data_IF_713748117590
#
_entry.id   IF_713748117590
#
_cell.length_a   1.000
_cell.length_b   1.000
_cell.length_c   1.000
_cell.angle_alpha   90.00
_cell.angle_beta   90.00
_cell.angle_gamma   90.00
#
_symmetry.space_group_name_H-M   'P 1'
#
loop_
_entity.id
_entity.type
_entity.pdbx_description
1 polymer ?
#
# COMPACT_ATOMS: atom_id res chain seq x y z
N UNK A 1 -8.96 -2.63 -12.78
CA UNK A 1 -8.44 -1.47 -13.09
C UNK A 1 -7.38 -1.14 -11.35
N UNK A 2 -7.64 -0.46 -10.56
CA UNK A 2 -6.72 -0.39 -9.67
C UNK A 2 -6.53 -1.21 -9.03
N UNK A 3 -7.48 -2.07 -8.20
CA UNK A 3 -7.58 -2.69 -6.96
C UNK A 3 -6.78 -3.96 -7.50
N UNK A 4 -6.76 -4.48 -9.12
CA UNK A 4 -6.13 -5.84 -9.95
C UNK A 4 -4.55 -5.54 -10.08
N UNK A 5 -4.26 -4.20 -9.96
CA UNK A 5 -2.53 -3.63 -10.32
C UNK A 5 -2.10 -3.94 -9.22
N UNK A 6 -2.71 -3.24 -7.53
CA UNK A 6 -2.62 -3.43 -6.55
C UNK A 6 -2.09 -4.56 -6.05
N UNK A 7 -2.90 -5.53 -5.99
CA UNK A 7 -2.82 -7.13 -6.09
C UNK A 7 -1.39 -7.69 -6.68
N UNK A 8 -1.37 -7.57 -8.10
CA UNK A 8 -0.13 -7.50 -8.64
C UNK A 8 1.55 -7.19 -8.52
N UNK A 9 1.36 -6.10 -7.53
CA UNK A 9 2.14 -5.29 -6.82
C UNK A 9 2.68 -6.19 -5.97
N UNK A 10 1.58 -6.35 -4.83
CA UNK A 10 2.06 -6.91 -3.77
C UNK A 10 2.62 -7.99 -4.20
N UNK A 11 2.45 -9.05 -5.23
CA UNK A 11 2.15 -10.51 -5.44
C UNK A 11 3.69 -10.82 -5.70
N UNK A 12 4.27 -9.52 -6.33
CA UNK A 12 5.46 -9.62 -7.20
C UNK A 12 6.43 -8.67 -5.87
N UNK A 13 5.91 -8.46 -5.22
CA UNK A 13 7.09 -7.64 -4.16
C UNK A 13 7.05 -6.49 -4.04
N UNK A 14 6.66 -6.05 -4.95
CA UNK A 14 6.66 -4.17 -5.59
C UNK A 14 5.87 -3.52 -4.50
N UNK A 15 6.48 -2.59 -3.78
CA UNK A 15 5.81 -1.35 -2.73
C UNK A 15 5.11 -0.53 -3.57
N UNK A 16 3.47 -0.69 -3.37
CA UNK A 16 2.63 0.02 -4.22
C UNK A 16 2.53 1.16 -4.01
N UNK A 17 3.16 1.66 -2.18
CA UNK A 17 2.91 3.23 -2.26
C UNK A 17 3.87 4.12 -3.09
N UNK A 18 4.92 3.20 -3.61
CA UNK A 18 6.17 3.91 -4.12
C UNK A 18 5.41 4.14 -5.81
N UNK A 19 4.78 3.16 -6.38
CA UNK A 19 3.75 3.19 -7.78
C UNK A 19 2.58 4.16 -8.15
N UNK A 20 2.36 4.34 -6.91
CA UNK A 20 0.73 5.20 -6.33
C UNK A 20 0.75 6.36 -7.51
N UNK A 21 1.99 7.19 -7.16
CA UNK A 21 2.12 8.85 -8.08
C UNK A 21 2.12 8.29 -9.38
N UNK A 22 2.42 7.32 -10.03
CA UNK A 22 2.89 7.17 -11.06
C UNK A 22 1.55 6.22 -11.88
N UNK A 23 0.67 5.99 -11.05
CA UNK A 23 -0.48 5.11 -11.35
C UNK A 23 -1.59 6.17 -11.68
N UNK A 24 -1.25 7.19 -10.46
CA UNK A 24 -2.15 8.51 -10.79
C UNK A 24 -2.35 9.39 -12.00
N UNK A 25 -0.80 9.76 -12.56
CA UNK A 25 -0.88 10.46 -14.03
C UNK A 25 -1.07 9.70 -14.53
N UNK A 26 -1.28 7.94 -14.97
CA UNK A 26 -1.47 7.43 -15.90
C UNK A 26 -3.04 7.54 -16.06
N UNK A 27 -3.47 7.30 -14.97
CA UNK A 27 -5.12 7.35 -14.71
C UNK A 27 -5.83 8.94 -15.06
N UNK A 28 -4.87 9.73 -15.08
CA UNK A 28 -5.36 11.61 -15.73
C UNK A 28 -5.37 12.08 -14.16
N UNK A 29 -5.02 11.51 -13.33
CA UNK A 29 -5.25 12.40 -11.61
C UNK A 29 -4.37 13.43 -11.24
N UNK A 30 -4.81 14.37 -10.99
CA UNK A 30 -3.67 15.49 -10.44
C UNK A 30 -2.83 14.84 -9.06
N UNK A 31 -3.22 13.95 -8.33
CA UNK A 31 -2.52 13.34 -6.97
C UNK A 31 -3.28 12.02 -6.76
N UNK A 32 -2.58 11.54 -5.67
CA UNK A 32 -2.69 9.78 -5.27
C UNK A 32 -4.41 10.04 -4.57
N UNK A 33 -4.61 10.97 -4.16
CA UNK A 33 -6.23 10.71 -3.84
C UNK A 33 -7.18 10.73 -4.10
N UNK A 34 -7.03 11.41 -5.30
CA UNK A 34 -7.84 10.91 -6.77
C UNK A 34 -7.76 9.61 -7.20
N UNK A 35 -6.89 8.86 -6.99
CA UNK A 35 -6.36 7.20 -7.27
C UNK A 35 -7.10 6.19 -5.90
N UNK A 36 -6.95 6.53 -4.90
CA UNK A 36 -7.72 5.81 -3.86
C UNK A 36 -8.49 5.75 -3.53
N UNK A 37 -9.69 6.67 -3.99
CA UNK A 37 -11.28 6.20 -3.86
C UNK A 37 -11.54 5.03 -5.06
N UNK A 38 -10.61 4.73 -5.94
CA UNK A 38 -10.89 3.66 -6.83
C UNK A 38 -10.78 2.14 -6.25
N UNK A 39 -9.66 2.33 -5.12
CA UNK A 39 -9.44 1.40 -4.04
C UNK A 39 -10.54 0.89 -3.32
N UNK A 40 -10.90 -0.61 -4.25
CA UNK A 40 -11.63 -1.48 -3.01
C UNK A 40 -11.13 -2.19 -2.48
N UNK A 41 -11.56 -1.86 -1.00
CA UNK A 41 -10.45 -2.59 -0.02
C UNK A 41 -11.19 -3.97 0.22
N UNK A 42 -10.25 -5.24 -0.19
CA UNK A 42 -10.97 -6.48 -0.44
C UNK A 42 -10.52 -7.03 0.49
N UNK A 43 -10.45 -8.22 0.99
CA UNK A 43 -10.00 -9.27 2.06
C UNK A 43 -8.36 -9.57 1.65
N UNK A 44 -8.51 -9.65 0.55
CA UNK A 44 -7.12 -10.15 -0.09
C UNK A 44 -6.28 -8.96 0.17
N UNK A 45 -6.35 -7.56 -0.27
CA UNK A 45 -5.62 -6.52 -0.61
C UNK A 45 -5.41 -6.43 0.82
N UNK A 46 -6.30 -6.23 2.02
CA UNK A 46 -6.08 -5.68 3.11
C UNK A 46 -4.97 -6.60 4.11
N UNK A 47 -5.03 -8.20 3.52
CA UNK A 47 -4.61 -9.33 4.20
C UNK A 47 -2.51 -8.47 3.71
N UNK A 48 -2.93 -8.86 2.48
CA UNK A 48 -1.19 -8.04 1.83
C UNK A 48 -0.59 -6.42 2.42
N UNK A 49 -1.84 -5.82 2.58
CA UNK A 49 -1.15 -4.77 3.09
C UNK A 49 -0.91 -4.58 4.83
N UNK A 50 -1.47 -5.52 5.68
CA UNK A 50 -0.70 -5.61 7.03
C UNK A 50 0.06 -7.23 7.15
N UNK A 51 0.58 -7.80 6.20
CA UNK A 51 1.78 -8.39 6.22
C UNK A 51 2.50 -8.17 5.72
N UNK A 52 2.22 -6.87 4.90
CA UNK A 52 3.85 -5.56 5.10
C UNK A 52 3.78 -4.68 5.83
N UNK A 53 3.34 -4.13 7.02
CA UNK A 53 3.16 -3.87 8.30
C UNK A 53 3.81 -4.96 8.76
N UNK A 54 3.61 -5.38 9.20
CA UNK A 54 3.82 -6.55 10.08
C UNK A 54 5.92 -6.68 9.65
N UNK A 55 5.95 -6.53 8.32
CA UNK A 55 7.51 -6.59 7.69
C UNK A 55 8.18 -5.51 7.87
N UNK A 56 7.57 -4.09 7.94
CA UNK A 56 8.39 -3.31 7.81
C UNK A 56 8.01 -2.35 9.59
N UNK A 57 6.63 -2.27 9.82
CA UNK A 57 6.41 -1.82 10.57
C UNK A 57 6.73 -2.37 11.91
N UNK A 58 6.46 -3.33 12.42
CA UNK A 58 6.96 -3.60 13.95
C UNK A 58 8.20 -3.26 14.12
N UNK A 59 9.20 -2.70 13.29
CA UNK A 59 10.63 -2.10 13.47
C UNK A 59 9.83 -0.67 14.45
N UNK A 60 9.01 -0.19 13.58
CA UNK A 60 8.53 1.41 14.44
C UNK A 60 7.76 0.90 15.78
N UNK A 61 6.81 0.15 16.09
CA UNK A 61 6.24 -0.32 17.39
C UNK A 61 7.12 -1.02 18.75
N UNK A 62 8.82 -1.60 18.14
CA UNK A 62 9.58 -1.94 19.30
C UNK A 62 10.36 -0.40 20.07
N UNK A 63 10.18 0.70 19.27
CA UNK A 63 10.71 1.65 19.66
C UNK A 63 10.16 2.49 21.01
N UNK A 64 8.84 1.70 21.29
CA UNK A 64 8.41 2.63 22.45
C UNK A 64 8.30 1.57 23.69
N UNK A 65 8.89 0.16 23.73
CA UNK A 65 8.92 -0.72 24.83
C UNK A 65 10.18 -0.10 25.50
N UNK A 66 11.46 0.70 25.38
CA UNK A 66 12.60 1.02 25.74
C UNK A 66 12.73 2.48 25.93
N UNK A 67 11.65 2.80 27.16
CA UNK A 67 12.25 4.15 27.82
C UNK A 67 12.01 3.59 29.03
N UNK A 68 12.94 3.80 30.06
CA UNK A 68 12.80 3.71 31.35
C UNK A 68 12.00 4.69 32.23
#
# INVERSE_FOLDING_TARGET
MVGHRMRDWYKSGINPQSKLPYLATYLGHKDIRSTLVYLNITPELLQNASERFRKNGAAALRTREILP
#
